data_IF_321379174328
#
_entry.id   IF_321379174328
#
_cell.length_a   1.000
_cell.length_b   1.000
_cell.length_c   1.000
_cell.angle_alpha   90.00
_cell.angle_beta   90.00
_cell.angle_gamma   90.00
#
_symmetry.space_group_name_H-M   'P 1'
#
loop_
_entity.id
_entity.type
_entity.pdbx_description
1 polymer ?
#
# COMPACT_ATOMS: atom_id res chain seq x y z
N UNK A 1 -1.44 13.73 -6.94
CA UNK A 1 -2.26 12.49 -7.01
C UNK A 1 -0.99 11.42 -6.61
N UNK A 2 -0.83 10.85 -5.46
CA UNK A 2 -0.23 10.26 -4.61
C UNK A 2 0.33 9.16 -5.86
N UNK A 3 1.43 9.02 -6.21
CA UNK A 3 2.06 8.27 -6.95
C UNK A 3 1.83 7.03 -5.64
N UNK A 4 1.16 5.76 -6.52
CA UNK A 4 1.49 4.43 -5.54
C UNK A 4 2.61 3.87 -5.75
N UNK A 5 3.26 4.14 -4.96
CA UNK A 5 4.39 3.15 -4.76
C UNK A 5 4.38 1.31 -5.41
N UNK A 6 2.94 0.81 -5.50
CA UNK A 6 2.89 -0.53 -6.18
C UNK A 6 2.61 -0.11 -7.51
N UNK A 7 2.10 1.43 -8.50
CA UNK A 7 2.58 1.48 -9.10
C UNK A 7 3.87 1.95 -10.13
N UNK A 8 4.45 2.40 -9.14
CA UNK A 8 5.79 2.55 -9.79
C UNK A 8 6.22 1.23 -9.92
N UNK A 9 6.63 0.83 -8.35
CA UNK A 9 7.19 -1.36 -8.51
C UNK A 9 6.66 -2.03 -10.33
N UNK A 10 5.10 -1.77 -10.39
CA UNK A 10 4.71 -2.17 -11.57
C UNK A 10 5.79 -1.43 -12.98
N UNK A 11 5.75 -0.43 -12.67
CA UNK A 11 6.10 0.05 -14.35
C UNK A 11 7.58 -0.23 -14.30
N UNK A 12 8.54 -0.09 -13.42
CA UNK A 12 10.11 -0.82 -13.37
C UNK A 12 9.75 -2.24 -13.61
N UNK A 13 9.19 -2.98 -12.84
CA UNK A 13 9.35 -4.34 -13.38
C UNK A 13 8.65 -4.72 -14.89
N UNK A 14 7.53 -3.98 -15.55
CA UNK A 14 7.12 -3.94 -16.89
C UNK A 14 8.74 -3.85 -18.02
N UNK A 15 9.17 -2.64 -17.39
CA UNK A 15 10.40 -1.79 -18.19
C UNK A 15 11.47 -2.96 -18.32
N UNK A 16 11.66 -3.90 -17.37
CA UNK A 16 12.73 -4.72 -17.13
C UNK A 16 12.27 -5.80 -18.18
N UNK A 17 11.35 -6.24 -17.87
CA UNK A 17 10.70 -7.13 -18.64
C UNK A 17 9.80 -7.15 -19.97
N UNK A 18 10.23 -5.70 -20.67
CA UNK A 18 10.00 -5.54 -22.39
C UNK A 18 11.67 -5.29 -22.74
N UNK A 19 12.73 -4.56 -21.77
CA UNK A 19 14.03 -4.77 -21.83
C UNK A 19 14.68 -6.00 -22.55
N UNK A 20 14.44 -7.08 -21.57
CA UNK A 20 14.88 -8.55 -21.20
C UNK A 20 14.16 -9.14 -22.40
N UNK A 21 13.06 -8.30 -22.93
CA UNK A 21 12.65 -9.03 -24.18
C UNK A 21 11.66 -10.40 -23.72
N UNK A 22 11.36 -10.41 -22.87
CA UNK A 22 9.98 -11.42 -21.30
C UNK A 22 8.58 -11.14 -21.82
N UNK A 23 8.18 -9.69 -22.38
CA UNK A 23 7.18 -9.46 -22.31
C UNK A 23 7.10 -8.56 -23.88
N UNK A 24 6.23 -8.61 -24.65
CA UNK A 24 5.78 -7.60 -25.87
C UNK A 24 4.68 -6.93 -25.45
N UNK A 25 4.84 -5.89 -25.54
CA UNK A 25 3.04 -4.78 -25.22
C UNK A 25 3.11 -4.57 -26.62
N UNK A 26 1.49 -4.89 -27.47
CA UNK A 26 1.33 -4.80 -29.05
C UNK A 26 0.31 -3.21 -29.06
N UNK A 27 -0.05 -2.66 -27.89
CA UNK A 27 -1.22 -2.06 -27.99
C UNK A 27 -0.01 -0.67 -28.73
N UNK A 28 -1.07 0.40 -28.93
CA UNK A 28 -0.14 1.24 -29.40
C UNK A 28 -0.42 2.54 -28.20
N UNK A 29 -1.19 2.23 -27.19
CA UNK A 29 -1.58 3.07 -26.06
C UNK A 29 -0.47 3.07 -25.07
N UNK A 30 0.20 4.02 -24.68
CA UNK A 30 1.36 4.45 -23.18
C UNK A 30 0.35 4.18 -22.07
N UNK A 31 1.42 3.51 -21.77
CA UNK A 31 0.55 3.29 -20.19
C UNK A 31 -0.47 2.19 -20.20
N UNK A 32 -0.65 1.27 -20.86
CA UNK A 32 -2.26 0.87 -21.12
C UNK A 32 -2.06 -0.65 -20.37
N UNK A 33 -0.45 -1.24 -20.53
CA UNK A 33 -0.39 -2.33 -19.37
C UNK A 33 -0.53 -2.35 -18.02
N UNK A 34 0.41 -0.82 -17.85
CA UNK A 34 0.44 -0.54 -16.41
C UNK A 34 -0.80 -0.38 -15.71
N UNK A 35 -1.44 0.37 -16.36
CA UNK A 35 -2.98 0.75 -15.62
C UNK A 35 -3.83 -0.50 -15.36
N UNK A 36 -3.62 -1.68 -16.48
CA UNK A 36 -4.39 -2.65 -16.05
C UNK A 36 -4.16 -3.82 -15.59
N UNK A 37 -2.87 -4.05 -15.06
CA UNK A 37 -1.94 -4.21 -14.03
C UNK A 37 -2.32 -3.73 -12.50
N UNK A 38 -2.44 -2.73 -12.61
CA UNK A 38 -2.71 -1.63 -11.65
C UNK A 38 -4.04 -1.77 -11.17
N UNK A 39 -4.81 -1.88 -11.95
CA UNK A 39 -6.24 -2.10 -11.57
C UNK A 39 -6.62 -3.58 -10.80
N UNK A 40 -6.04 -4.29 -11.42
CA UNK A 40 -5.81 -5.72 -11.15
C UNK A 40 -5.51 -5.89 -9.62
N UNK A 41 -4.42 -5.01 -9.27
CA UNK A 41 -3.98 -5.26 -7.97
C UNK A 41 -4.98 -4.54 -7.01
N UNK A 42 -5.52 -3.54 -7.42
CA UNK A 42 -6.26 -2.50 -6.65
C UNK A 42 -7.68 -3.59 -6.22
N UNK A 43 -7.85 -4.71 -7.43
CA UNK A 43 -9.22 -5.11 -6.76
C UNK A 43 -8.96 -6.38 -5.71
N UNK A 44 -7.91 -6.84 -5.58
CA UNK A 44 -7.28 -7.92 -4.86
C UNK A 44 -7.01 -7.17 -3.51
N UNK A 45 -6.41 -6.20 -3.42
CA UNK A 45 -5.87 -5.30 -2.75
C UNK A 45 -5.67 -3.88 -2.58
N UNK A 46 -7.27 -3.36 -2.51
CA UNK A 46 -7.79 -1.88 -2.42
C UNK A 46 -7.46 -0.95 -1.52
N UNK A 47 -7.04 -1.51 -0.97
CA UNK A 47 -6.12 -0.55 0.73
C UNK A 47 -4.68 0.07 0.16
N UNK A 48 -3.97 -0.27 -0.50
CA UNK A 48 -2.36 -0.36 -1.24
C UNK A 48 -1.82 0.03 0.35
N UNK A 49 -1.73 -0.64 1.27
CA UNK A 49 -0.84 -0.13 2.18
C UNK A 49 0.16 -0.47 2.22
N UNK A 50 1.25 0.37 2.56
CA UNK A 50 3.17 -0.52 3.16
C UNK A 50 3.06 -0.87 3.85
N UNK A 51 3.68 -2.06 4.11
CA UNK A 51 4.73 -2.92 4.86
C UNK A 51 4.27 -2.38 6.58
N UNK A 52 4.69 -1.02 6.55
CA UNK A 52 5.00 -0.30 8.01
C UNK A 52 3.49 0.38 8.24
N UNK A 53 2.61 1.01 7.47
CA UNK A 53 1.41 1.17 7.82
C UNK A 53 0.57 0.02 8.08
N UNK A 54 0.67 -1.36 7.00
CA UNK A 54 0.01 -2.28 8.07
C UNK A 54 0.51 -3.03 8.93
N UNK A 55 1.15 -2.90 9.57
CA UNK A 55 2.04 -3.12 10.65
C UNK A 55 1.60 -2.27 11.53
N UNK A 56 1.95 -1.02 11.74
CA UNK A 56 1.02 -0.10 12.27
C UNK A 56 -0.36 -0.29 13.01
N UNK A 57 -1.81 -0.63 11.87
CA UNK A 57 -2.51 -0.90 12.06
C UNK A 57 -2.60 -1.64 12.65
N UNK A 58 -2.17 -3.26 12.50
CA UNK A 58 -2.26 -4.07 13.33
C UNK A 58 -1.97 -4.02 14.46
N UNK A 59 -0.61 -3.23 15.30
CA UNK A 59 0.19 -3.24 16.24
C UNK A 59 -1.00 -2.20 17.15
N UNK A 60 -1.92 -1.27 15.96
CA UNK A 60 -2.57 -0.31 16.93
C UNK A 60 -3.85 -1.07 17.58
N UNK A 61 -4.45 -1.90 16.35
CA UNK A 61 -5.42 -2.99 16.79
C UNK A 61 -5.09 -3.77 18.03
N UNK A 62 -3.57 -4.43 18.36
CA UNK A 62 -3.53 -5.03 19.22
C UNK A 62 -3.28 -4.32 20.66
N UNK A 63 -2.69 -2.98 20.70
CA UNK A 63 -2.73 -2.21 21.91
C UNK A 63 -3.32 -2.19 22.97
N UNK A 64 -4.59 -2.81 22.32
CA UNK A 64 -6.20 -2.62 23.87
C UNK A 64 -5.30 -3.91 24.84
N UNK A 65 -4.57 -5.04 24.39
CA UNK A 65 -4.48 -5.99 24.81
C UNK A 65 -3.37 -5.82 25.99
N UNK A 66 -2.48 -4.40 25.88
CA UNK A 66 -1.54 -3.82 26.58
C UNK A 66 -1.45 -3.40 28.33
N UNK A 67 -3.48 -3.08 28.15
CA UNK A 67 -4.11 -2.84 29.90
C UNK A 67 -3.86 -1.34 30.37
N UNK A 68 -2.97 -0.19 29.64
CA UNK A 68 -2.48 1.28 29.72
C UNK A 68 -2.88 1.76 28.20
N UNK A 69 -3.61 2.63 28.73
CA UNK A 69 -3.66 3.68 27.48
C UNK A 69 -1.83 4.46 26.88
N UNK A 70 -1.90 4.52 25.68
CA UNK A 70 -0.70 4.90 25.37
C UNK A 70 -0.55 6.50 25.01
N UNK A 71 0.81 6.67 25.67
CA UNK A 71 1.77 8.53 25.28
C UNK A 71 2.25 8.23 23.81
N UNK A 72 2.42 9.69 23.68
CA UNK A 72 2.82 10.31 22.17
C UNK A 72 4.39 9.40 22.08
N UNK A 73 4.90 8.47 22.72
CA UNK A 73 6.25 8.15 22.54
C UNK A 73 5.70 6.43 22.29
N UNK A 74 5.08 5.81 22.84
CA UNK A 74 4.33 4.78 22.52
C UNK A 74 3.72 4.24 21.26
N UNK A 75 3.59 5.67 20.26
CA UNK A 75 2.99 5.31 19.14
C UNK A 75 4.31 5.26 18.36
N UNK A 76 5.26 5.78 18.75
CA UNK A 76 6.73 5.71 17.90
C UNK A 76 7.43 3.99 17.89
N UNK A 77 7.30 3.71 19.38
CA UNK A 77 8.34 2.50 19.76
C UNK A 77 6.84 0.98 20.13
N UNK A 78 5.54 1.23 19.74
CA UNK A 78 5.12 -0.07 20.58
C UNK A 78 4.24 -0.05 18.56
N UNK A 79 3.59 1.25 18.23
CA UNK A 79 2.66 1.23 16.70
C UNK A 79 3.98 1.28 16.02
N UNK A 80 5.07 1.98 16.02
CA UNK A 80 5.72 1.86 15.03
C UNK A 80 5.52 2.94 13.91
N UNK A 81 4.51 3.94 14.10
CA UNK A 81 3.70 5.08 13.39
C UNK A 81 3.21 6.12 14.40
N UNK A 82 3.55 7.37 13.64
CA UNK A 82 3.07 8.85 14.96
C UNK A 82 1.34 8.39 14.92
N UNK A 83 0.71 9.31 15.74
CA UNK A 83 -0.85 9.61 15.53
C UNK A 83 -0.86 10.06 14.25
N UNK A 84 -0.58 10.63 13.58
CA UNK A 84 -0.97 11.33 12.15
C UNK A 84 -0.28 10.02 10.90
N UNK A 85 0.86 9.57 11.31
CA UNK A 85 1.07 8.40 10.03
C UNK A 85 -0.08 7.28 10.39
N UNK A 86 -0.68 6.94 11.61
CA UNK A 86 -1.98 6.01 11.09
C UNK A 86 -2.71 6.62 10.99
N UNK A 87 -3.33 7.31 11.43
CA UNK A 87 -4.60 8.39 10.64
C UNK A 87 -4.49 8.70 9.64
N UNK A 88 -2.97 8.11 8.95
CA UNK A 88 -3.65 8.66 7.31
C UNK A 88 -3.55 7.14 6.66
N UNK A 89 -2.95 6.06 7.51
CA UNK A 89 -2.87 4.80 7.29
C UNK A 89 -4.28 4.18 7.03
N UNK A 90 -5.28 4.91 8.21
CA UNK A 90 -6.59 3.85 8.73
C UNK A 90 -7.47 4.54 7.22
N UNK A 91 -7.17 5.55 6.80
CA UNK A 91 -7.95 6.60 5.72
C UNK A 91 -8.02 5.77 4.61
N UNK A 92 -6.68 4.98 4.31
CA UNK A 92 -6.49 4.07 3.07
C UNK A 92 -7.82 2.73 3.37
N UNK A 93 -8.20 2.17 4.74
CA UNK A 93 -8.93 0.97 4.44
C UNK A 93 -10.59 1.38 3.82
N UNK A 94 -10.50 1.45 2.67
CA UNK A 94 -11.82 1.34 2.00
C UNK A 94 -12.29 -0.11 2.70
N UNK A 95 -13.67 -0.42 3.26
CA UNK A 95 -14.24 -1.37 3.73
C UNK A 95 -15.04 -2.03 2.16
N UNK A 96 -14.87 -2.81 1.47
CA UNK A 96 -15.56 -2.94 0.41
C UNK A 96 -16.87 -3.73 1.58
N UNK A 97 -18.12 -2.47 1.52
CA UNK A 97 -19.31 -3.51 1.84
C UNK A 97 -19.12 -4.77 1.29
N UNK A 98 -19.31 -6.00 2.21
CA UNK A 98 -20.13 -7.47 2.15
C UNK A 98 -21.55 -7.51 1.46
#
# INVERSE_FOLDING_TARGET
MTNSVVKEAIAQALSELIKDQDILITSSIENVALEKIFSAVEEVSPNMLSARELGGIVNALNTHDLGFGLDENDFQTIIGLSKEELKIASRKLKVKEW
#
